data_IF_198958094399
#
_entry.id   IF_198958094399
#
_cell.length_a   1.000
_cell.length_b   1.000
_cell.length_c   1.000
_cell.angle_alpha   90.00
_cell.angle_beta   90.00
_cell.angle_gamma   90.00
#
_symmetry.space_group_name_H-M   'P 1'
#
loop_
_entity.id
_entity.type
_entity.pdbx_description
1 polymer ?
#
# COMPACT_ATOMS: atom_id res chain seq x y z
N UNK A 1 -19.37 16.54 -14.98
CA UNK A 1 -18.68 16.60 -15.98
C UNK A 1 -16.98 17.04 -15.46
N UNK A 2 -16.07 16.37 -15.68
CA UNK A 2 -14.80 16.71 -14.96
C UNK A 2 -13.95 17.76 -13.70
N UNK A 3 -12.78 16.68 -13.43
CA UNK A 3 -12.38 17.15 -13.01
C UNK A 3 -10.88 16.93 -13.41
N UNK A 4 -9.83 17.71 -13.52
CA UNK A 4 -8.79 18.24 -14.35
C UNK A 4 -7.26 16.73 -13.76
N UNK A 5 -6.50 16.42 -15.06
CA UNK A 5 -5.30 15.99 -14.50
C UNK A 5 -4.10 16.69 -14.81
N UNK A 6 -3.69 16.92 -14.01
CA UNK A 6 -2.59 17.92 -13.67
C UNK A 6 -1.02 16.85 -13.90
N UNK A 7 -0.61 16.97 -15.23
CA UNK A 7 0.51 16.38 -15.37
C UNK A 7 1.46 17.69 -14.89
N UNK A 8 2.34 17.15 -13.88
CA UNK A 8 3.61 18.20 -13.64
C UNK A 8 4.55 17.84 -14.29
N UNK A 9 5.80 18.01 -14.58
CA UNK A 9 6.76 18.14 -15.59
C UNK A 9 8.28 17.93 -14.47
N UNK A 10 9.37 17.46 -14.68
CA UNK A 10 10.56 16.82 -14.33
C UNK A 10 11.45 18.19 -13.20
N UNK A 11 11.61 18.07 -12.53
CA UNK A 11 12.96 18.43 -11.47
C UNK A 11 14.51 17.67 -11.68
N UNK A 12 14.98 17.88 -12.14
CA UNK A 12 16.31 17.23 -12.57
C UNK A 12 17.24 18.03 -11.65
N UNK A 13 17.81 17.69 -10.42
CA UNK A 13 18.54 17.94 -9.13
C UNK A 13 18.99 17.37 -8.21
N UNK A 14 19.78 16.21 -8.25
CA UNK A 14 20.37 15.14 -7.25
C UNK A 14 21.22 16.22 -6.19
N UNK A 15 20.65 15.46 -5.19
CA UNK A 15 21.52 16.02 -4.16
C UNK A 15 21.26 14.92 -3.15
N UNK A 16 22.05 14.37 -2.96
CA UNK A 16 22.11 13.02 -1.46
C UNK A 16 21.58 13.41 -0.28
N UNK A 17 20.35 12.96 0.06
CA UNK A 17 20.67 11.25 1.27
C UNK A 17 19.13 10.89 1.34
N UNK A 18 19.37 9.65 0.97
CA UNK A 18 18.04 9.36 1.60
C UNK A 18 18.02 8.50 3.15
N UNK A 19 17.95 8.88 3.65
CA UNK A 19 17.96 8.96 5.46
C UNK A 19 15.66 9.71 4.95
N UNK A 20 14.95 8.04 4.78
CA UNK A 20 13.86 8.49 4.84
C UNK A 20 13.62 7.79 3.35
N UNK A 21 12.92 6.65 3.51
CA UNK A 21 12.85 5.58 2.64
C UNK A 21 11.24 6.30 2.16
N UNK A 22 11.20 7.11 1.14
CA UNK A 22 9.63 6.77 0.69
C UNK A 22 9.69 5.66 -0.27
N UNK A 23 9.44 4.94 0.29
CA UNK A 23 9.17 3.58 -0.06
C UNK A 23 7.36 3.31 -0.75
N UNK A 24 7.12 4.28 -1.08
CA UNK A 24 5.54 4.37 -2.31
C UNK A 24 5.44 4.53 -3.38
N UNK A 25 5.48 3.79 -4.40
CA UNK A 25 4.96 3.88 -5.07
C UNK A 25 5.79 4.05 -6.40
N UNK A 26 7.34 3.52 -6.89
CA UNK A 26 7.99 3.16 -8.00
C UNK A 26 8.28 1.79 -8.44
N UNK A 27 8.00 1.09 -9.11
CA UNK A 27 8.22 -0.47 -9.79
C UNK A 27 8.17 -1.75 -9.09
N UNK A 28 6.79 -2.33 -8.31
CA UNK A 28 6.76 -3.15 -7.88
C UNK A 28 6.40 -3.98 -9.42
N UNK A 29 7.17 -4.61 -10.33
CA UNK A 29 6.71 -5.40 -11.08
C UNK A 29 6.57 -7.04 -11.02
N UNK A 30 5.97 -6.95 -9.67
CA UNK A 30 5.94 -8.33 -9.14
C UNK A 30 4.61 -8.37 -8.54
N UNK A 31 4.30 -10.10 -8.41
CA UNK A 31 2.99 -10.00 -7.44
C UNK A 31 3.18 -9.48 -5.62
N UNK A 32 2.69 -8.52 -5.71
CA UNK A 32 2.62 -8.04 -3.79
C UNK A 32 1.68 -9.35 -3.18
N UNK A 33 1.54 -9.62 -1.71
CA UNK A 33 0.86 -9.45 -0.73
C UNK A 33 -0.03 -8.56 -0.19
N UNK A 34 -1.07 -8.16 0.18
CA UNK A 34 -1.59 -7.08 0.91
C UNK A 34 -2.55 -7.61 1.79
N UNK A 35 -1.89 -7.24 3.19
CA UNK A 35 -2.70 -7.78 4.25
C UNK A 35 -3.05 -6.52 5.35
N UNK A 36 -3.99 -6.67 6.17
CA UNK A 36 -4.86 -6.00 7.02
C UNK A 36 -4.48 -6.45 8.34
N UNK A 37 -3.52 -5.36 9.03
CA UNK A 37 -3.41 -5.55 10.33
C UNK A 37 -3.54 -4.69 11.20
N UNK A 38 -4.43 -4.89 12.48
CA UNK A 38 -4.61 -4.20 13.40
C UNK A 38 -3.92 -3.57 14.35
N UNK A 39 -3.83 -2.01 14.15
CA UNK A 39 -2.79 -1.38 14.70
C UNK A 39 -2.56 -1.59 16.49
N UNK A 40 -3.63 -2.07 16.94
CA UNK A 40 -3.64 -2.06 18.45
C UNK A 40 -3.21 -3.28 18.88
N UNK A 41 -2.88 -4.44 17.81
CA UNK A 41 -2.28 -5.72 18.66
C UNK A 41 -1.29 -5.92 17.89
N UNK A 42 -0.98 -5.57 16.48
CA UNK A 42 -0.51 -5.63 15.48
C UNK A 42 -0.09 -6.94 14.78
N UNK A 43 -1.65 -7.60 14.89
CA UNK A 43 -1.85 -8.74 14.45
C UNK A 43 -2.71 -8.99 12.89
N UNK A 44 -2.63 -9.76 11.92
CA UNK A 44 -3.11 -9.68 10.71
C UNK A 44 -4.47 -10.01 11.18
N UNK A 45 -5.29 -9.24 10.49
CA UNK A 45 -6.83 -9.52 10.70
C UNK A 45 -7.49 -10.78 10.15
N UNK A 46 -7.79 -11.69 11.10
CA UNK A 46 -8.68 -12.81 10.61
C UNK A 46 -9.87 -12.37 10.44
N UNK A 47 -11.01 -13.12 8.87
CA UNK A 47 -12.15 -13.28 9.29
C UNK A 47 -12.78 -14.61 9.57
N UNK A 48 -13.64 -15.39 10.42
CA UNK A 48 -13.70 -16.35 11.14
C UNK A 48 -12.37 -17.61 11.24
N UNK A 49 -11.67 -17.37 11.31
CA UNK A 49 -10.28 -17.55 11.90
C UNK A 49 -9.13 -17.57 10.77
N UNK A 50 -9.75 -16.88 9.58
CA UNK A 50 -8.68 -16.89 8.36
C UNK A 50 -8.12 -15.55 8.23
N UNK A 51 -6.55 -15.85 7.79
CA UNK A 51 -5.89 -14.28 7.58
C UNK A 51 -6.64 -14.02 6.31
N UNK A 52 -6.78 -12.69 6.60
CA UNK A 52 -7.30 -11.49 5.17
C UNK A 52 -5.94 -11.44 4.49
N UNK A 53 -5.85 -11.83 3.50
CA UNK A 53 -4.69 -11.57 2.78
C UNK A 53 -4.88 -11.40 1.46
N UNK A 54 -4.42 -10.43 0.22
CA UNK A 54 -5.00 -10.42 -0.65
C UNK A 54 -3.77 -10.33 -1.55
N UNK A 55 -3.51 -11.01 -3.10
CA UNK A 55 -2.64 -11.44 -3.89
C UNK A 55 -3.14 -10.72 -4.87
N UNK A 56 -2.35 -9.51 -5.47
CA UNK A 56 -2.35 -8.59 -6.39
C UNK A 56 -1.15 -7.70 -7.28
N UNK A 57 -1.26 -7.82 -8.69
CA UNK A 57 0.18 -7.07 -8.67
C UNK A 57 -0.37 -5.32 -9.08
N UNK A 58 -1.53 -5.02 -8.25
CA UNK A 58 -1.80 -3.41 -8.20
C UNK A 58 -1.90 -3.43 -6.51
N UNK A 59 -1.06 -3.50 -5.86
CA UNK A 59 -1.60 -3.01 -4.24
C UNK A 59 -2.16 -2.68 -3.98
N UNK A 60 -1.92 -0.75 -4.16
CA UNK A 60 -2.65 0.48 -4.02
C UNK A 60 -4.18 -0.18 -4.49
N UNK A 61 -4.71 -0.55 -5.62
CA UNK A 61 -6.09 -0.62 -5.19
C UNK A 61 -6.67 -1.72 -4.28
N UNK A 62 -5.80 -2.83 -3.72
CA UNK A 62 -6.46 -3.54 -3.18
C UNK A 62 -6.51 -3.12 -1.44
N UNK A 63 -5.29 -2.22 -1.16
CA UNK A 63 -5.64 -1.49 -0.02
C UNK A 63 -6.45 -0.62 -0.42
N UNK A 64 -7.22 0.19 -1.29
CA UNK A 64 -8.24 1.16 -1.21
C UNK A 64 -9.69 0.28 -0.86
N UNK A 65 -9.66 -0.74 -1.44
CA UNK A 65 -10.60 -1.82 -1.16
C UNK A 65 -10.87 -2.46 0.44
N UNK A 66 -9.42 -2.62 0.74
CA UNK A 66 -9.27 -3.44 2.67
C UNK A 66 -9.23 -2.02 3.36
N UNK A 67 -9.43 -1.03 2.99
CA UNK A 67 -9.85 0.16 3.98
C UNK A 67 -11.14 0.84 4.10
N UNK A 68 -11.65 0.92 2.91
CA UNK A 68 -12.64 0.94 2.42
C UNK A 68 -13.74 0.33 3.92
N UNK A 69 -14.46 2.22 4.38
CA UNK A 69 -15.37 1.41 5.41
C UNK A 69 -14.71 1.46 6.83
N UNK A 70 -13.51 1.69 6.66
CA UNK A 70 -12.71 0.95 8.06
C UNK A 70 -12.16 2.09 8.50
N UNK A 71 -11.64 2.06 9.98
CA UNK A 71 -11.12 3.24 10.60
C UNK A 71 -9.50 2.82 10.69
N UNK A 72 -8.70 3.85 9.80
CA UNK A 72 -7.62 4.06 9.54
C UNK A 72 -6.41 4.04 10.92
N UNK A 73 -7.00 4.35 11.85
CA UNK A 73 -6.87 4.58 13.60
C UNK A 73 -5.94 3.26 13.93
N UNK A 74 -7.73 2.43 13.65
CA UNK A 74 -7.73 1.12 14.05
C UNK A 74 -6.75 0.27 12.83
N UNK A 75 -7.06 0.60 11.85
CA UNK A 75 -6.44 -0.93 10.43
C UNK A 75 -5.40 -0.01 9.79
N UNK A 76 -4.31 -0.84 9.26
CA UNK A 76 -3.38 -0.94 8.57
C UNK A 76 -3.22 -1.61 7.74
N UNK A 77 -3.45 -0.97 6.00
CA UNK A 77 -3.03 -1.97 5.03
C UNK A 77 -1.35 -1.97 5.16
N UNK A 78 -0.88 -3.44 4.88
CA UNK A 78 0.75 -3.89 4.76
C UNK A 78 0.85 -4.52 3.56
N UNK A 79 1.77 -3.71 2.60
CA UNK A 79 1.76 -4.25 1.59
C UNK A 79 3.88 -4.95 1.77
N UNK A 80 3.68 -6.31 0.74
CA UNK A 80 4.99 -7.06 0.96
C UNK A 80 5.15 -7.61 -0.16
N UNK A 81 5.99 -6.96 -1.01
CA UNK A 81 6.56 -7.38 -2.62
C UNK A 81 6.64 -9.36 -2.41
N UNK A 82 6.69 -10.08 -3.42
CA UNK A 82 6.65 -11.32 -3.34
C UNK A 82 7.68 -11.94 -4.23
N UNK A 83 8.98 -12.36 -3.39
CA UNK A 83 10.02 -12.06 -4.57
C UNK A 83 9.65 -13.44 -5.32
N UNK A 84 10.21 -13.47 -6.81
CA UNK A 84 9.86 -15.28 -7.59
C UNK A 84 10.56 -16.15 -7.10
#
# INVERSE_FOLDING_TARGET
>A
MTAAFAFGTPATGNAYTPIGRPAQGQGMSGTCVVRLIDRRTGMTHRVNGTPLVIFTRRPSEAVAELLSGRDRSVWEARIDPIEP
#
